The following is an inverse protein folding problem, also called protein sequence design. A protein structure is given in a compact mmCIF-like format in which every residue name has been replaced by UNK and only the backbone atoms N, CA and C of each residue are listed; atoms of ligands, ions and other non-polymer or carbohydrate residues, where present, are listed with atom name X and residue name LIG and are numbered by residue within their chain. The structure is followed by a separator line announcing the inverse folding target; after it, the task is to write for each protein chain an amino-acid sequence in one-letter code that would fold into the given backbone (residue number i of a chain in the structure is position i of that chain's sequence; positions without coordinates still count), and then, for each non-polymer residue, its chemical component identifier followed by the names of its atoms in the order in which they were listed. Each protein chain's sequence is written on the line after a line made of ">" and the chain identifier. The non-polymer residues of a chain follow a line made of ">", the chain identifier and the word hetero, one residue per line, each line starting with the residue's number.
data_IF_140238215152
#
_entry.id   IF_140238215152
#
_cell.length_a   1.000
_cell.length_b   1.000
_cell.length_c   1.000
_cell.angle_alpha   90.00
_cell.angle_beta   90.00
_cell.angle_gamma   90.00
#
_symmetry.space_group_name_H-M   'P 1'
#
loop_
_entity.id
_entity.type
_entity.pdbx_description
1 polymer ?
#
# COMPACT_ATOMS: atom_id res chain seq x y z
N UNK A 1 -12.29 -74.04 -9.72
CA UNK A 1 -12.40 -72.44 -9.28
C UNK A 1 -14.25 -72.49 -8.90
N UNK A 2 -14.94 -72.67 -8.86
CA UNK A 2 -16.04 -73.44 -8.54
C UNK A 2 -16.12 -75.20 -8.39
N UNK A 3 -15.56 -75.59 -7.06
CA UNK A 3 -15.00 -76.91 -6.99
C UNK A 3 -16.29 -77.70 -6.70
N UNK A 4 -17.69 -77.48 -6.05
CA UNK A 4 -18.64 -78.15 -5.79
C UNK A 4 -19.97 -77.98 -6.59
N UNK A 5 -19.38 -76.96 -7.57
CA UNK A 5 -20.44 -76.97 -8.95
C UNK A 5 -21.97 -76.18 -8.78
N UNK A 6 -21.99 -75.65 -7.47
CA UNK A 6 -22.97 -75.11 -6.89
C UNK A 6 -23.49 -73.66 -7.99
N UNK A 7 -22.52 -72.97 -8.83
CA UNK A 7 -22.73 -72.21 -9.61
C UNK A 7 -22.03 -70.58 -8.76
N UNK A 8 -21.71 -70.71 -7.73
CA UNK A 8 -21.10 -69.33 -7.02
C UNK A 8 -20.01 -69.65 -6.58
N UNK A 9 -18.73 -69.21 -6.55
CA UNK A 9 -17.50 -69.34 -6.11
C UNK A 9 -17.37 -68.30 -4.65
N UNK A 10 -17.01 -69.52 -3.47
CA UNK A 10 -16.85 -68.68 -2.37
C UNK A 10 -15.17 -68.18 -2.02
N UNK A 11 -15.10 -67.67 -1.01
CA UNK A 11 -13.88 -67.14 -0.26
C UNK A 11 -13.54 -68.17 0.15
N UNK A 12 -13.44 -69.36 0.22
CA UNK A 12 -12.21 -70.74 0.63
C UNK A 12 -11.75 -71.42 -0.87
N UNK A 13 -12.97 -71.72 -1.62
CA UNK A 13 -12.64 -71.99 -3.22
C UNK A 13 -11.75 -71.17 -3.69
N UNK A 14 -11.89 -69.77 -3.91
CA UNK A 14 -10.98 -68.17 -4.35
C UNK A 14 -9.55 -68.67 -4.04
N UNK A 15 -9.01 -69.13 -2.18
CA UNK A 15 -7.73 -68.98 -1.53
C UNK A 15 -7.26 -70.52 -2.11
N UNK A 16 -8.21 -71.38 -2.30
CA UNK A 16 -7.18 -72.98 -2.65
C UNK A 16 -6.55 -72.71 -4.25
N UNK A 17 -7.62 -72.19 -4.67
CA UNK A 17 -7.31 -71.35 -6.68
C UNK A 17 -6.19 -70.76 -6.84
N UNK A 18 -5.97 -70.20 -5.62
CA UNK A 18 -5.11 -68.54 -6.10
C UNK A 18 -3.98 -69.67 -5.89
N UNK A 19 -3.62 -70.22 -4.67
CA UNK A 19 -2.53 -70.89 -4.05
C UNK A 19 -2.19 -72.26 -4.54
N UNK A 20 -3.04 -72.96 -5.56
CA UNK A 20 -3.04 -74.39 -5.92
C UNK A 20 -2.62 -74.22 -7.19
N UNK A 21 -3.40 -73.11 -7.96
CA UNK A 21 -3.55 -73.46 -9.53
C UNK A 21 -2.69 -72.25 -10.02
N UNK A 22 -2.97 -71.09 -9.51
CA UNK A 22 -1.97 -69.92 -9.86
C UNK A 22 -0.59 -69.44 -8.75
N UNK A 23 -0.57 -70.76 -7.70
CA UNK A 23 0.39 -70.67 -7.49
C UNK A 23 1.04 -69.29 -6.61
N UNK A 24 0.08 -68.16 -6.05
CA UNK A 24 0.56 -67.11 -5.51
C UNK A 24 1.02 -67.86 -3.66
N UNK A 25 2.19 -67.02 -3.24
CA UNK A 25 2.44 -67.11 -2.08
C UNK A 25 2.33 -66.03 -1.22
N UNK A 26 1.36 -65.09 -1.71
CA UNK A 26 0.20 -64.30 -1.01
C UNK A 26 -0.73 -63.85 -1.61
N UNK A 27 -2.11 -64.71 -1.41
CA UNK A 27 -2.93 -64.06 -1.74
C UNK A 27 -4.05 -63.58 -1.54
N UNK A 28 -3.79 -62.58 -0.42
CA UNK A 28 -4.89 -61.85 0.74
C UNK A 28 -4.93 -60.36 -0.15
N UNK A 29 -4.69 -59.51 -1.11
CA UNK A 29 -4.59 -58.90 -1.79
C UNK A 29 -4.97 -58.73 -2.90
N UNK A 30 -5.52 -60.07 -3.66
CA UNK A 30 -5.92 -60.42 -4.51
C UNK A 30 -7.51 -61.17 -4.24
N UNK A 31 -7.48 -62.19 -3.18
CA UNK A 31 -8.30 -62.26 -2.60
C UNK A 31 -9.50 -60.78 -2.71
N UNK A 32 -9.04 -60.33 -1.51
CA UNK A 32 -9.50 -58.80 -1.45
C UNK A 32 -9.98 -58.25 -2.45
N UNK A 33 -9.64 -58.02 -3.47
CA UNK A 33 -9.68 -57.65 -5.03
C UNK A 33 -11.16 -58.06 -5.57
N UNK A 34 -10.95 -59.40 -5.52
CA UNK A 34 -11.97 -59.92 -6.16
C UNK A 34 -13.26 -60.16 -5.37
N UNK A 35 -13.03 -60.35 -4.23
CA UNK A 35 -14.30 -60.78 -3.27
C UNK A 35 -15.17 -59.42 -2.91
N UNK A 36 -13.51 -58.18 -2.52
CA UNK A 36 -14.36 -57.19 -1.85
C UNK A 36 -15.22 -57.02 -0.97
N UNK A 37 -16.70 -57.35 -0.43
CA UNK A 37 -17.42 -57.26 0.19
C UNK A 37 -18.20 -58.52 0.30
N UNK A 38 -18.33 -59.25 -1.36
CA UNK A 38 -19.47 -60.18 -1.30
C UNK A 38 -18.33 -61.41 -0.98
N UNK A 39 -19.53 -62.22 -0.31
CA UNK A 39 -18.79 -63.58 0.01
C UNK A 39 -18.89 -64.85 -0.76
N UNK A 40 -19.90 -64.65 -1.84
CA UNK A 40 -20.29 -65.63 -3.18
C UNK A 40 -20.05 -64.61 -4.19
N UNK A 41 -18.94 -65.16 -5.33
CA UNK A 41 -19.42 -64.84 -6.65
C UNK A 41 -19.73 -65.58 -7.61
N UNK A 42 -20.79 -64.96 -8.31
CA UNK A 42 -21.58 -65.71 -9.07
C UNK A 42 -20.42 -65.73 -10.63
N UNK A 43 -21.30 -67.04 -11.53
CA UNK A 43 -19.83 -66.30 -13.07
C UNK A 43 -20.84 -64.84 -13.83
N UNK A 44 -22.21 -64.26 -13.26
CA UNK A 44 -23.15 -63.20 -13.62
C UNK A 44 -21.78 -62.38 -13.45
N UNK A 45 -21.75 -62.05 -11.97
CA UNK A 45 -20.65 -61.30 -11.45
C UNK A 45 -18.81 -61.34 -11.97
N UNK A 46 -18.85 -62.12 -12.03
CA UNK A 46 -17.18 -62.28 -13.38
C UNK A 46 -17.17 -62.03 -14.52
N UNK A 47 -18.50 -62.09 -15.37
CA UNK A 47 -19.06 -61.47 -16.56
C UNK A 47 -19.14 -60.46 -16.66
N UNK A 48 -19.34 -59.24 -15.83
CA UNK A 48 -19.69 -58.11 -15.10
C UNK A 48 -18.36 -57.52 -14.96
N UNK A 49 -17.83 -58.19 -13.94
CA UNK A 49 -16.57 -57.71 -13.35
C UNK A 49 -15.40 -57.66 -14.58
N UNK A 50 -15.48 -58.67 -15.32
CA UNK A 50 -14.69 -58.70 -16.71
C UNK A 50 -14.98 -57.62 -17.48
N UNK A 51 -16.33 -57.43 -17.93
CA UNK A 51 -16.68 -55.85 -19.25
C UNK A 51 -16.62 -54.83 -18.86
N UNK A 52 -16.72 -55.04 -17.38
CA UNK A 52 -16.26 -53.45 -16.72
C UNK A 52 -14.44 -53.02 -16.56
N UNK A 53 -13.32 -54.03 -16.75
CA UNK A 53 -12.61 -53.95 -16.52
C UNK A 53 -11.88 -53.19 -17.66
N UNK A 54 -10.73 -52.56 -17.53
CA UNK A 54 -9.88 -52.57 -18.72
C UNK A 54 -9.51 -53.19 -19.83
N UNK A 55 -9.52 -54.05 -19.32
CA UNK A 55 -8.95 -55.18 -20.74
C UNK A 55 -9.99 -55.90 -21.66
N UNK A 56 -11.46 -55.46 -20.93
CA UNK A 56 -12.22 -56.18 -21.88
C UNK A 56 -12.29 -55.10 -23.10
N UNK A 57 -11.45 -53.77 -22.96
CA UNK A 57 -11.25 -52.70 -24.26
C UNK A 57 -10.27 -52.71 -24.87
N UNK A 58 -9.37 -53.81 -24.84
CA UNK A 58 -8.10 -53.88 -25.17
C UNK A 58 -7.74 -53.76 -26.65
N UNK A 59 -7.13 -53.08 -27.34
CA UNK A 59 -6.82 -53.22 -28.87
C UNK A 59 -6.08 -54.72 -28.45
N UNK A 60 -5.58 -54.67 -30.06
CA UNK A 60 -4.38 -56.07 -30.22
C UNK A 60 -3.16 -55.25 -29.80
N UNK A 61 -2.89 -54.06 -30.27
CA UNK A 61 -1.38 -53.77 -29.51
C UNK A 61 -0.86 -53.95 -28.12
N UNK A 62 -2.54 -53.30 -27.38
CA UNK A 62 -2.19 -53.53 -25.71
C UNK A 62 -2.42 -54.89 -25.58
N UNK A 63 -2.44 -56.08 -25.82
CA UNK A 63 -2.61 -57.55 -26.33
C UNK A 63 -1.14 -57.67 -26.57
N UNK A 64 -0.46 -57.71 -27.40
CA UNK A 64 0.68 -57.71 -27.95
C UNK A 64 1.54 -57.44 -26.71
N UNK A 65 1.73 -55.89 -26.25
CA UNK A 65 2.52 -55.43 -25.20
C UNK A 65 2.58 -56.26 -24.11
N UNK A 66 0.67 -56.82 -23.51
CA UNK A 66 0.93 -57.54 -22.27
C UNK A 66 1.69 -58.79 -22.75
N UNK A 67 1.55 -59.74 -23.76
CA UNK A 67 2.15 -60.75 -24.42
C UNK A 67 3.75 -60.37 -24.23
N UNK A 68 4.50 -59.52 -24.52
CA UNK A 68 5.63 -58.67 -24.39
C UNK A 68 6.38 -58.46 -22.94
N UNK A 69 5.48 -57.82 -22.10
CA UNK A 69 6.01 -57.43 -20.99
C UNK A 69 5.85 -58.21 -19.64
N UNK A 70 4.77 -59.21 -19.82
CA UNK A 70 3.72 -59.53 -18.46
C UNK A 70 3.95 -60.97 -18.76
N UNK A 71 3.49 -61.83 -20.15
CA UNK A 71 4.21 -62.94 -20.36
C UNK A 71 5.41 -63.32 -20.96
N UNK A 72 5.83 -62.32 -21.36
CA UNK A 72 7.29 -62.45 -22.01
C UNK A 72 7.37 -63.60 -23.01
N UNK A 73 6.45 -63.32 -23.64
CA UNK A 73 6.35 -64.34 -24.94
C UNK A 73 6.41 -63.61 -26.03
N UNK A 74 7.36 -63.39 -26.73
CA UNK A 74 7.43 -61.95 -27.72
C UNK A 74 7.37 -62.89 -29.34
N UNK A 75 7.78 -64.25 -29.30
CA UNK A 75 8.01 -65.13 -30.26
C UNK A 75 6.46 -65.42 -31.26
N UNK A 76 5.07 -65.28 -30.17
CA UNK A 76 3.88 -64.81 -31.00
C UNK A 76 3.16 -63.79 -30.91
N UNK A 77 3.75 -62.64 -30.93
CA UNK A 77 3.40 -61.55 -31.17
C UNK A 77 2.59 -61.38 -32.80
N UNK A 78 3.35 -62.09 -33.56
CA UNK A 78 2.80 -61.91 -34.72
C UNK A 78 2.06 -63.03 -35.05
N UNK A 79 1.42 -64.01 -34.15
CA UNK A 79 0.38 -64.62 -34.90
C UNK A 79 -0.77 -64.23 -33.93
N UNK A 80 -0.35 -63.38 -32.94
CA UNK A 80 -1.66 -62.48 -32.15
C UNK A 80 -2.01 -61.08 -32.97
N UNK A 81 -1.18 -60.81 -33.95
CA UNK A 81 -1.40 -59.84 -34.50
C UNK A 81 -2.06 -60.45 -35.57
N UNK A 82 -1.96 -61.62 -36.59
CA UNK A 82 -2.21 -61.70 -37.33
C UNK A 82 -3.92 -62.46 -37.19
N UNK A 83 -4.09 -63.03 -35.95
CA UNK A 83 -5.67 -62.98 -35.54
C UNK A 83 -6.19 -62.20 -35.24
N UNK A 84 -5.69 -60.86 -34.96
CA UNK A 84 -6.15 -59.77 -34.44
C UNK A 84 -6.94 -60.11 -32.98
N UNK A 85 -6.31 -60.49 -32.50
CA UNK A 85 -6.43 -61.09 -30.89
C UNK A 85 -6.41 -59.92 -29.93
N UNK A 86 -8.16 -59.04 -29.88
CA UNK A 86 -8.60 -57.93 -29.12
C UNK A 86 -8.65 -58.83 -27.65
N UNK A 87 -9.02 -57.69 -26.83
CA UNK A 87 -9.02 -58.24 -25.32
C UNK A 87 -10.38 -58.77 -24.99
N UNK A 88 -11.48 -58.71 -25.68
CA UNK A 88 -12.60 -59.38 -25.99
C UNK A 88 -12.22 -61.03 -25.93
N UNK A 89 -11.28 -61.55 -26.50
CA UNK A 89 -10.82 -62.99 -26.99
C UNK A 89 -9.98 -63.48 -25.66
N UNK A 90 -9.33 -62.60 -25.11
CA UNK A 90 -8.71 -63.20 -23.42
C UNK A 90 -9.70 -64.28 -23.21
N UNK A 91 -10.98 -64.36 -22.66
CA UNK A 91 -11.10 -65.40 -22.03
C UNK A 91 -11.25 -66.56 -22.44
N UNK A 92 -10.93 -66.69 -24.11
CA UNK A 92 -11.12 -68.02 -24.79
C UNK A 92 -9.66 -68.15 -25.00
N UNK A 93 -8.57 -67.61 -24.74
CA UNK A 93 -7.10 -68.10 -24.04
C UNK A 93 -6.89 -68.98 -22.46
N UNK A 94 -7.87 -68.30 -21.29
CA UNK A 94 -7.60 -68.58 -20.43
C UNK A 94 -7.99 -70.31 -20.39
N UNK A 95 -8.73 -70.52 -21.23
CA UNK A 95 -9.43 -72.12 -21.68
C UNK A 95 -8.53 -73.10 -22.36
N UNK A 96 -8.22 -74.40 -21.71
CA UNK A 96 -7.39 -74.66 -22.38
C UNK A 96 -7.90 -74.92 -23.31
N UNK A 97 -8.12 -74.71 -24.54
CA UNK A 97 -8.14 -74.93 -26.15
C UNK A 97 -7.09 -75.52 -26.47
N UNK A 98 -6.72 -77.02 -27.03
CA UNK A 98 -5.58 -77.14 -27.34
C UNK A 98 -6.02 -76.98 -29.04
N UNK A 99 -6.65 -76.60 -29.72
CA UNK A 99 -7.06 -76.78 -31.40
C UNK A 99 -6.86 -75.02 -31.58
N UNK A 100 -7.36 -74.05 -30.47
CA UNK A 100 -6.92 -72.41 -30.61
C UNK A 100 -5.08 -72.62 -30.04
N UNK A 101 -4.87 -73.29 -29.26
CA UNK A 101 -3.48 -72.97 -28.69
C UNK A 101 -2.36 -73.06 -29.28
N UNK A 102 -2.92 -75.05 -30.26
CA UNK A 102 -1.54 -75.06 -31.13
C UNK A 102 -1.93 -74.61 -32.51
N UNK A 103 -3.47 -75.40 -33.24
CA UNK A 103 -3.72 -75.34 -34.58
C UNK A 103 -3.67 -73.56 -35.29
N UNK A 104 -4.09 -72.80 -34.17
CA UNK A 104 -4.45 -71.32 -34.84
C UNK A 104 -3.26 -70.52 -34.29
N UNK A 105 -2.84 -70.79 -33.13
CA UNK A 105 -1.79 -69.79 -32.10
C UNK A 105 -0.39 -70.09 -32.58
N UNK A 106 -0.24 -71.73 -33.11
CA UNK A 106 0.92 -72.37 -33.33
C UNK A 106 1.86 -72.27 -31.90
N UNK A 107 1.40 -72.27 -30.86
CA UNK A 107 2.12 -72.49 -29.62
C UNK A 107 2.56 -74.44 -29.05
N UNK A 108 3.34 -74.77 -29.62
CA UNK A 108 3.71 -75.95 -30.04
C UNK A 108 4.07 -76.89 -28.13
N UNK A 109 4.62 -75.59 -27.74
CA UNK A 109 5.22 -75.89 -26.08
C UNK A 109 4.08 -75.67 -24.91
N UNK A 110 4.17 -76.64 -24.37
CA UNK A 110 2.79 -76.98 -23.20
C UNK A 110 3.33 -75.73 -22.27
N UNK A 111 4.55 -75.47 -21.81
CA UNK A 111 4.77 -74.79 -21.14
C UNK A 111 4.69 -73.46 -21.29
N UNK A 112 4.64 -73.09 -22.15
CA UNK A 112 4.07 -71.12 -22.85
C UNK A 112 2.33 -71.35 -22.79
N UNK A 113 2.03 -72.56 -23.35
CA UNK A 113 0.44 -72.30 -23.46
C UNK A 113 0.04 -72.46 -21.62
N UNK A 114 0.52 -73.18 -20.67
CA UNK A 114 0.22 -73.32 -19.50
C UNK A 114 0.78 -71.73 -18.76
N UNK A 115 1.66 -71.06 -18.69
CA UNK A 115 2.19 -69.35 -19.07
C UNK A 115 1.17 -68.33 -19.00
N UNK A 116 1.04 -68.60 -20.59
CA UNK A 116 -0.22 -68.25 -21.21
C UNK A 116 -1.63 -68.19 -20.40
N UNK A 117 -1.95 -69.19 -20.37
CA UNK A 117 -3.34 -69.52 -19.74
C UNK A 117 -3.29 -68.79 -18.23
N UNK A 118 -1.89 -69.14 -17.29
CA UNK A 118 -2.32 -68.47 -16.53
C UNK A 118 -2.47 -67.20 -15.97
N UNK A 119 -1.23 -66.30 -16.90
CA UNK A 119 -1.28 -65.10 -17.36
C UNK A 119 -2.93 -64.08 -17.76
N UNK A 120 -3.10 -64.75 -18.40
CA UNK A 120 -4.84 -64.70 -19.23
C UNK A 120 -5.65 -64.86 -18.27
N UNK A 121 -5.50 -65.56 -17.42
CA UNK A 121 -6.93 -65.79 -16.40
C UNK A 121 -6.38 -64.52 -14.83
N UNK A 122 -5.04 -64.48 -14.50
CA UNK A 122 -4.79 -63.79 -13.89
C UNK A 122 -5.04 -62.25 -13.93
N UNK A 123 -5.47 -61.58 -15.28
CA UNK A 123 -5.68 -60.77 -15.83
C UNK A 123 -7.19 -60.10 -15.84
N UNK A 124 -7.94 -61.44 -16.63
CA UNK A 124 -9.37 -61.52 -16.68
C UNK A 124 -9.59 -61.23 -15.27
N UNK A 125 -9.00 -62.06 -14.18
CA UNK A 125 -9.87 -62.09 -12.21
C UNK A 125 -9.42 -61.30 -11.94
N UNK A 126 -8.38 -60.38 -12.22
CA UNK A 126 -7.65 -59.23 -11.47
C UNK A 126 -7.66 -57.89 -12.09
N UNK A 127 -7.72 -57.89 -13.34
CA UNK A 127 -7.13 -57.04 -13.95
C UNK A 127 -5.97 -56.79 -14.80
N UNK A 128 -5.34 -55.59 -15.41
CA UNK A 128 -4.18 -55.43 -16.09
C UNK A 128 -3.38 -55.25 -15.21
N UNK A 129 -2.19 -55.92 -15.38
CA UNK A 129 -0.69 -55.85 -14.04
C UNK A 129 -1.08 -54.20 -14.13
N UNK A 130 -0.33 -53.83 -12.97
CA UNK A 130 0.12 -52.00 -12.87
C UNK A 130 1.36 -51.94 -13.67
N UNK A 131 0.63 -51.66 -15.34
CA UNK A 131 1.84 -51.41 -16.13
C UNK A 131 2.26 -50.13 -16.00
N UNK A 132 3.56 -49.78 -16.47
CA UNK A 132 4.20 -48.61 -16.92
C UNK A 132 3.42 -47.00 -17.23
N UNK A 133 2.18 -46.95 -16.81
CA UNK A 133 1.31 -45.89 -17.09
C UNK A 133 1.05 -44.81 -16.18
N UNK A 134 1.94 -45.15 -15.22
CA UNK A 134 1.99 -43.92 -13.84
C UNK A 134 3.23 -43.23 -14.39
N UNK A 135 3.98 -43.00 -14.94
CA UNK A 135 5.47 -41.91 -14.93
C UNK A 135 5.06 -40.86 -15.64
N UNK A 136 3.89 -40.82 -16.70
CA UNK A 136 3.73 -39.50 -16.83
C UNK A 136 2.34 -39.30 -16.19
N UNK A 137 2.26 -39.82 -15.42
CA UNK A 137 0.54 -38.97 -14.75
C UNK A 137 1.33 -38.59 -12.74
N UNK A 138 2.61 -39.40 -12.61
CA UNK A 138 2.96 -39.40 -11.38
C UNK A 138 4.24 -38.43 -11.63
N UNK A 139 4.78 -37.66 -13.09
CA UNK A 139 5.45 -36.41 -13.50
C UNK A 139 4.46 -35.22 -13.58
N UNK A 140 3.44 -35.81 -13.94
CA UNK A 140 2.23 -34.51 -13.71
C UNK A 140 1.99 -34.40 -11.84
N UNK A 141 1.76 -35.50 -11.13
CA UNK A 141 1.50 -35.00 -10.04
C UNK A 141 2.56 -34.53 -9.44
N UNK A 142 4.04 -35.02 -9.60
CA UNK A 142 4.94 -34.08 -9.04
C UNK A 142 4.92 -32.59 -9.44
N UNK A 143 4.91 -32.31 -10.49
CA UNK A 143 4.59 -30.65 -11.19
C UNK A 143 3.98 -29.82 -10.65
N UNK A 144 2.71 -30.28 -10.14
CA UNK A 144 1.36 -30.10 -9.31
C UNK A 144 1.96 -29.80 -7.97
N UNK A 145 2.50 -30.55 -7.58
CA UNK A 145 2.91 -30.28 -5.92
C UNK A 145 4.39 -29.56 -5.96
N UNK A 146 5.06 -29.11 -7.06
CA UNK A 146 6.07 -28.71 -6.76
C UNK A 146 5.61 -27.00 -7.36
N UNK A 147 4.19 -26.72 -8.26
CA UNK A 147 3.27 -25.92 -8.68
C UNK A 147 2.90 -24.86 -6.54
N UNK A 148 2.74 -25.77 -6.37
CA UNK A 148 1.69 -25.97 -4.92
C UNK A 148 2.91 -25.44 -4.06
N UNK A 149 3.68 -25.94 -4.10
CA UNK A 149 4.86 -25.55 -2.97
C UNK A 149 5.85 -24.51 -3.26
N UNK A 150 5.85 -23.84 -4.47
CA UNK A 150 6.37 -22.81 -4.92
C UNK A 150 5.31 -21.66 -4.97
N UNK A 151 3.89 -21.86 -4.75
CA UNK A 151 3.05 -21.01 -4.79
C UNK A 151 2.85 -20.88 -2.73
N UNK A 152 2.79 -21.46 -2.51
CA UNK A 152 2.92 -22.09 -0.78
C UNK A 152 4.34 -21.00 -0.48
N UNK A 153 5.27 -21.06 -0.87
CA UNK A 153 6.97 -20.31 -0.92
C UNK A 153 6.60 -18.90 -0.95
N UNK A 154 5.80 -18.89 -2.09
CA UNK A 154 6.05 -17.33 -2.58
C UNK A 154 4.73 -16.37 -1.85
N UNK A 155 3.91 -16.97 -1.61
CA UNK A 155 2.48 -16.60 -0.49
C UNK A 155 3.49 -16.64 0.87
N UNK A 156 4.13 -17.22 1.18
CA UNK A 156 5.00 -17.02 2.95
C UNK A 156 5.74 -15.65 2.83
N UNK A 157 6.20 -15.91 1.91
CA UNK A 157 7.65 -14.72 1.51
C UNK A 157 6.78 -13.25 1.32
N UNK A 158 5.61 -13.48 0.56
CA UNK A 158 4.96 -12.46 0.23
C UNK A 158 4.63 -11.65 1.23
N UNK A 159 3.68 -12.64 2.61
CA UNK A 159 3.26 -12.50 3.86
C UNK A 159 4.45 -11.89 4.69
N UNK A 160 5.61 -12.18 4.68
CA UNK A 160 6.72 -11.59 5.13
C UNK A 160 7.01 -10.26 5.10
N UNK A 161 6.68 -9.88 3.24
CA UNK A 161 7.14 -8.72 2.75
C UNK A 161 6.24 -7.90 3.06
N UNK A 162 5.01 -7.97 3.34
CA UNK A 162 3.63 -7.49 3.69
C UNK A 162 3.90 -6.83 5.03
N UNK A 163 4.10 -7.56 6.07
CA UNK A 163 4.60 -7.09 7.30
C UNK A 163 4.90 -6.02 7.36
N UNK A 164 5.84 -5.98 6.88
CA UNK A 164 6.89 -4.34 6.54
C UNK A 164 6.25 -3.40 6.37
N UNK A 165 5.81 -3.58 5.00
CA UNK A 165 4.69 -2.79 4.38
C UNK A 165 3.46 -2.18 5.64
N UNK A 166 2.80 -3.46 5.90
CA UNK A 166 1.75 -3.11 7.19
C UNK A 166 2.37 -2.31 8.00
N UNK A 167 3.44 -2.54 8.58
CA UNK A 167 4.21 -1.92 9.75
C UNK A 167 4.51 -0.69 9.58
N UNK A 168 4.18 0.01 8.23
CA UNK A 168 4.99 1.17 7.53
C UNK A 168 3.84 2.05 7.58
N UNK A 169 2.78 1.62 7.24
CA UNK A 169 1.50 2.04 7.13
C UNK A 169 0.88 2.05 8.81
N UNK A 170 1.06 1.55 9.59
CA UNK A 170 0.53 1.43 11.26
C UNK A 170 1.61 2.98 11.61
N UNK A 171 2.87 2.99 11.43
CA UNK A 171 3.09 4.51 11.62
C UNK A 171 2.77 5.23 11.11
N UNK A 172 2.39 5.53 9.75
CA UNK A 172 1.68 6.50 9.16
C UNK A 172 0.48 6.98 10.06
N UNK A 173 -0.49 6.06 10.25
CA UNK A 173 -1.21 6.11 10.75
C UNK A 173 -1.42 6.64 12.09
N UNK A 174 -0.60 6.18 13.23
CA UNK A 174 0.07 6.55 14.09
C UNK A 174 0.92 8.40 13.92
N UNK A 175 1.26 8.50 13.34
CA UNK A 175 1.26 9.75 12.64
C UNK A 175 0.36 10.88 12.11
N UNK A 176 -0.62 10.09 11.35
CA UNK A 176 -1.82 11.29 11.37
C UNK A 176 -2.31 11.36 12.03
N UNK A 177 -2.40 9.88 13.49
CA UNK A 177 -3.54 10.54 14.70
C UNK A 177 -2.68 11.21 15.32
N UNK A 178 -1.45 11.10 15.08
CA UNK A 178 -0.90 12.38 16.42
C UNK A 178 -0.96 13.95 15.12
N UNK A 179 -0.94 13.91 13.98
CA UNK A 179 -1.57 15.57 13.42
C UNK A 179 -3.03 16.09 13.75
N UNK A 180 -3.50 15.12 13.99
CA UNK A 180 -4.95 14.92 14.21
C UNK A 180 -5.55 15.66 15.79
N UNK A 181 -4.65 15.17 16.82
CA UNK A 181 -4.46 15.08 18.39
C UNK A 181 -4.16 16.67 18.46
N UNK A 182 -3.28 16.93 17.54
CA UNK A 182 -2.14 18.23 17.51
C UNK A 182 -2.88 19.61 16.76
N UNK A 183 -3.84 19.29 15.52
CA UNK A 183 -4.62 20.00 14.95
C UNK A 183 -6.00 20.82 16.19
N UNK A 184 -6.43 19.18 17.10
CA UNK A 184 -7.69 20.13 17.80
C UNK A 184 -6.46 20.24 19.43
N UNK A 185 -5.73 20.24 19.49
CA UNK A 185 -4.91 21.33 20.37
C UNK A 185 -5.24 22.30 19.96
N UNK A 186 -4.17 22.50 19.07
CA UNK A 186 -4.26 23.91 18.18
C UNK A 186 -5.55 24.96 18.43
N UNK A 187 -6.83 24.25 17.55
CA UNK A 187 -8.14 24.49 17.69
C UNK A 187 -8.10 25.08 19.12
N UNK A 188 -8.12 24.18 20.49
CA UNK A 188 -8.57 24.07 21.78
C UNK A 188 -7.36 25.82 22.59
N UNK A 189 -6.53 25.80 21.94
CA UNK A 189 -5.81 26.85 22.06
C UNK A 189 -6.04 28.20 21.61
N UNK A 190 -6.38 28.13 20.16
CA UNK A 190 -6.88 29.16 19.56
C UNK A 190 -8.22 29.57 20.36
N UNK A 191 -8.78 28.70 20.37
CA UNK A 191 -10.25 28.86 21.01
C UNK A 191 -10.07 29.67 22.85
N UNK A 192 -9.40 29.07 23.61
CA UNK A 192 -8.81 29.89 24.57
C UNK A 192 -8.32 30.97 24.92
N UNK A 193 -7.59 30.94 23.57
CA UNK A 193 -6.49 32.53 23.35
C UNK A 193 -8.05 33.60 22.82
N UNK A 194 -8.97 32.97 21.99
CA UNK A 194 -10.11 33.96 21.93
C UNK A 194 -11.22 34.51 23.11
N UNK A 195 -11.29 33.44 23.62
CA UNK A 195 -11.88 33.50 25.39
C UNK A 195 -11.44 34.76 25.92
N UNK A 196 -10.53 34.28 26.52
CA UNK A 196 -9.05 35.24 27.11
C UNK A 196 -9.29 36.85 26.29
N UNK A 197 -9.01 36.92 25.10
CA UNK A 197 -9.33 37.74 24.54
C UNK A 197 -10.70 38.53 24.84
N UNK A 198 -11.87 37.87 24.27
CA UNK A 198 -13.03 38.38 24.71
C UNK A 198 -13.32 39.12 25.67
N UNK A 199 -13.07 37.98 27.08
CA UNK A 199 -12.37 38.40 28.20
C UNK A 199 -11.92 39.72 28.84
N UNK A 200 -10.87 39.80 28.24
CA UNK A 200 -9.71 41.25 28.27
C UNK A 200 -10.44 42.12 27.52
N UNK A 201 -11.20 42.47 26.47
CA UNK A 201 -11.81 43.10 25.86
C UNK A 201 -13.22 43.57 26.47
N UNK A 202 -13.58 42.68 27.11
CA UNK A 202 -15.06 42.95 28.30
C UNK A 202 -14.67 43.65 29.21
N UNK A 203 -13.35 43.41 30.03
CA UNK A 203 -12.99 44.42 31.21
C UNK A 203 -12.30 45.48 31.25
N UNK A 204 -11.93 45.49 29.92
CA UNK A 204 -11.37 46.83 29.00
C UNK A 204 -12.45 47.72 28.98
N UNK A 205 -13.25 47.31 28.46
CA UNK A 205 -14.58 48.28 28.26
C UNK A 205 -15.32 48.82 29.40
N UNK A 206 -15.47 48.11 30.58
CA UNK A 206 -15.86 48.31 31.61
C UNK A 206 -14.94 48.82 32.66
N UNK A 207 -13.72 48.61 32.70
CA UNK A 207 -12.71 49.93 33.12
C UNK A 207 -12.66 51.03 32.49
N UNK A 208 -12.77 51.24 30.96
CA UNK A 208 -13.31 51.94 30.17
C UNK A 208 -14.32 53.06 30.73
N UNK A 209 -15.51 52.70 31.09
CA UNK A 209 -16.08 52.83 31.14
C UNK A 209 -16.34 53.49 32.79
N UNK A 210 -15.95 52.91 33.90
CA UNK A 210 -15.67 52.87 35.06
C UNK A 210 -14.72 54.34 35.27
N UNK A 211 -13.51 54.51 34.29
CA UNK A 211 -12.80 55.74 34.15
C UNK A 211 -13.68 57.06 33.72
N UNK A 212 -14.53 56.58 32.62
CA UNK A 212 -15.33 57.78 32.10
C UNK A 212 -16.09 58.28 33.23
N UNK A 213 -16.96 57.51 34.29
CA UNK A 213 -17.69 57.79 34.85
C UNK A 213 -17.17 58.64 36.53
N UNK A 214 -15.87 58.18 36.72
CA UNK A 214 -14.89 59.24 37.18
C UNK A 214 -14.39 60.10 36.87
N UNK A 215 -14.12 60.16 35.29
CA UNK A 215 -14.01 61.76 35.12
C UNK A 215 -14.91 62.55 35.50
N UNK A 216 -16.03 62.01 34.86
CA UNK A 216 -17.15 62.77 34.56
C UNK A 216 -17.81 63.27 35.91
N UNK A 217 -17.80 62.36 36.96
CA UNK A 217 -18.08 62.96 38.30
C UNK A 217 -17.36 63.84 38.52
N UNK A 218 -15.69 63.86 38.12
CA UNK A 218 -14.72 64.80 39.11
C UNK A 218 -14.78 66.30 38.39
N UNK A 219 -15.14 66.24 36.61
CA UNK A 219 -15.49 67.32 36.28
C UNK A 219 -16.58 68.15 36.34
N UNK A 220 -17.90 67.29 37.17
CA UNK A 220 -19.42 67.86 37.51
C UNK A 220 -18.60 68.82 38.77
N UNK A 221 -18.07 68.20 39.86
CA UNK A 221 -17.21 68.55 41.06
C UNK A 221 -16.97 69.86 40.71
N UNK A 222 -15.36 69.76 39.77
CA UNK A 222 -14.92 71.10 38.88
C UNK A 222 -15.27 72.09 38.57
N UNK A 223 -16.72 71.55 38.15
CA UNK A 223 -17.24 72.83 37.56
C UNK A 223 -18.68 73.45 38.26
N UNK A 224 -19.16 72.35 39.20
CA UNK A 224 -19.75 73.27 41.05
C UNK A 224 -19.11 74.07 41.15
N UNK A 225 -17.51 73.76 41.74
CA UNK A 225 -16.60 74.40 42.42
C UNK A 225 -16.30 76.11 41.42
N UNK A 226 -16.20 75.78 40.14
CA UNK A 226 -16.31 77.10 39.35
C UNK A 226 -17.57 77.81 39.33
N UNK A 227 -18.44 77.02 39.34
CA UNK A 227 -19.53 78.41 39.82
C UNK A 227 -19.36 78.94 41.26
N UNK A 228 -18.94 78.20 41.75
CA UNK A 228 -18.70 78.77 43.39
C UNK A 228 -17.72 79.52 43.27
N UNK A 229 -16.59 79.72 42.72
CA UNK A 229 -15.72 80.48 42.12
C UNK A 229 -16.00 81.43 41.33
N UNK A 230 -16.54 81.87 39.90
CA UNK A 230 -17.62 82.86 39.24
C UNK A 230 -18.33 83.46 40.18
N UNK A 231 -19.11 83.26 40.83
CA UNK A 231 -20.05 83.83 42.04
C UNK A 231 -19.33 85.09 42.89
N UNK A 232 -17.85 84.81 43.15
CA UNK A 232 -17.10 85.68 44.09
C UNK A 232 -16.55 86.56 43.46
N UNK A 233 -15.36 86.13 42.16
CA UNK A 233 -14.66 87.30 41.78
C UNK A 233 -14.50 88.01 40.10
N UNK A 234 -15.71 88.60 39.93
CA UNK A 234 -15.61 89.41 38.53
C UNK A 234 -16.07 90.89 39.25
N UNK A 235 -15.11 91.56 39.18
CA UNK A 235 -15.21 92.91 38.15
C UNK A 235 -14.08 93.95 38.85
N UNK A 236 -13.55 94.18 39.94
CA UNK A 236 -12.38 94.90 40.50
C UNK A 236 -11.22 94.69 40.45
N UNK A 237 -10.43 93.29 40.72
CA UNK A 237 -9.07 93.13 41.34
C UNK A 237 -8.19 93.52 39.72
N UNK A 238 -8.57 92.63 38.77
CA UNK A 238 -8.28 91.92 38.02
C UNK A 238 -7.48 92.99 36.57
N UNK A 239 -8.10 94.32 36.84
CA UNK A 239 -7.94 95.60 36.13
C UNK A 239 -6.60 96.21 36.91
N UNK A 240 -6.38 96.48 38.14
CA UNK A 240 -5.43 96.90 38.74
C UNK A 240 -4.04 96.38 38.68
N UNK A 241 -4.14 94.84 38.87
CA UNK A 241 -2.82 94.00 38.72
C UNK A 241 -2.39 94.00 37.22
N UNK A 242 -3.37 94.06 36.28
CA UNK A 242 -2.50 94.26 35.12
C UNK A 242 -2.10 95.37 34.18
N UNK A 243 -2.14 96.17 35.48
CA UNK A 243 -1.04 97.91 34.87
C UNK A 243 -0.32 97.64 35.95
N UNK A 244 0.14 97.03 37.08
CA UNK A 244 1.19 97.16 37.49
C UNK A 244 2.15 96.48 37.07
N UNK A 245 1.65 94.88 36.46
CA UNK A 245 2.71 94.44 35.77
C UNK A 245 3.29 95.09 34.43
N UNK A 246 2.97 95.46 33.82
CA UNK A 246 3.16 96.34 32.46
C UNK A 246 4.13 97.49 32.65
N UNK A 247 3.65 98.01 34.32
CA UNK A 247 4.68 98.72 34.64
C UNK A 247 6.20 98.83 34.83
N UNK A 248 6.40 97.60 35.34
CA UNK A 248 7.46 96.73 35.96
C UNK A 248 8.02 96.20 34.81
N UNK A 249 7.54 95.51 33.66
CA UNK A 249 8.13 94.85 32.62
C UNK A 249 9.08 96.17 31.73
N UNK A 250 7.90 96.90 31.74
CA UNK A 250 8.65 98.65 30.84
C UNK A 250 9.71 99.34 31.54
N UNK A 251 9.85 98.89 33.15
CA UNK A 251 11.47 99.24 34.00
C UNK A 251 12.15 98.58 33.96
N UNK A 252 11.88 97.28 33.35
CA UNK A 252 12.89 96.33 33.44
C UNK A 252 14.05 96.19 31.71
N UNK A 253 12.64 96.51 30.55
CA UNK A 253 13.28 96.38 29.35
C UNK A 253 14.05 97.59 29.59
N UNK A 254 13.60 99.20 30.05
CA UNK A 254 14.35 100.00 29.46
C UNK A 254 16.19 100.19 30.43
N UNK A 255 15.86 98.94 31.81
CA UNK A 255 17.10 98.61 32.03
C UNK A 255 18.23 97.71 31.63
N UNK A 256 17.49 96.79 31.00
CA UNK A 256 17.99 95.57 30.13
C UNK A 256 18.79 96.51 28.67
N UNK A 257 18.31 97.32 27.84
CA UNK A 257 18.48 98.42 27.08
C UNK A 257 19.89 98.60 27.09
N UNK A 258 19.96 99.46 28.56
CA UNK A 258 20.85 100.49 28.58
C UNK A 258 22.35 99.34 29.17
N UNK A 259 21.64 98.06 29.75
CA UNK A 259 22.98 97.09 29.91
C UNK A 259 23.76 96.32 28.65
N UNK A 260 22.69 96.70 27.73
CA UNK A 260 22.91 95.82 26.43
C UNK A 260 24.10 96.82 25.55
N UNK A 261 23.62 98.04 25.38
CA UNK A 261 24.23 99.23 24.58
C UNK A 261 25.81 100.00 25.62
N UNK A 262 25.99 99.24 26.40
CA UNK A 262 27.27 99.40 27.59
C UNK A 262 27.41 98.37 27.63
N UNK A 263 27.29 97.24 27.04
CA UNK A 263 28.20 95.65 26.55
C UNK A 263 28.77 95.74 25.24
N UNK A 264 27.79 96.26 24.58
CA UNK A 264 28.15 96.11 23.00
C UNK A 264 29.38 96.80 21.72
N UNK A 265 30.33 96.21 23.17
CA UNK A 265 32.31 96.85 22.37
C UNK A 265 32.49 95.37 22.37
N UNK A 266 32.13 94.15 21.45
CA UNK A 266 32.41 93.52 21.18
C UNK A 266 32.61 92.69 19.60
N UNK A 267 33.20 93.08 19.06
CA UNK A 267 32.66 92.38 17.29
C UNK A 267 33.28 91.21 17.37
N UNK A 268 32.52 90.12 16.63
CA UNK A 268 33.06 88.69 16.19
C UNK A 268 33.71 88.62 16.12
N UNK A 269 34.48 87.18 16.66
CA UNK A 269 36.34 87.45 16.26
C UNK A 269 36.16 87.10 15.05
N UNK A 270 37.04 87.04 14.32
CA UNK A 270 37.14 86.35 12.65
C UNK A 270 37.22 85.27 12.43
N UNK A 271 38.10 84.42 13.12
CA UNK A 271 37.68 83.05 13.24
C UNK A 271 36.57 82.82 13.03
N UNK A 272 35.44 83.04 13.78
CA UNK A 272 34.23 82.66 13.87
C UNK A 272 33.71 82.72 12.66
N UNK A 273 33.81 84.01 12.18
CA UNK A 273 33.52 84.55 10.60
C UNK A 273 33.85 83.69 9.55
N UNK A 274 35.32 83.20 9.64
CA UNK A 274 35.75 82.44 9.00
C UNK A 274 34.91 81.02 8.87
N UNK A 275 34.79 80.15 9.89
CA UNK A 275 34.22 79.02 9.90
C UNK A 275 32.82 79.09 9.58
N UNK A 276 32.03 80.10 9.85
CA UNK A 276 30.47 80.45 9.41
C UNK A 276 30.41 80.35 7.82
N UNK A 277 31.65 80.92 7.33
CA UNK A 277 32.19 81.00 5.78
C UNK A 277 32.24 79.73 5.62
N UNK A 278 33.41 79.00 5.94
CA UNK A 278 33.56 77.93 5.30
C UNK A 278 32.79 76.53 5.39
N UNK A 279 31.78 76.72 6.32
CA UNK A 279 30.82 75.43 6.63
C UNK A 279 29.68 76.18 5.68
N UNK A 280 29.13 76.96 5.38
CA UNK A 280 28.12 77.90 4.30
C UNK A 280 29.15 77.60 2.61
N UNK A 281 30.34 77.51 2.66
CA UNK A 281 30.69 77.29 1.50
C UNK A 281 30.94 75.36 1.43
N UNK A 282 30.95 74.77 2.13
CA UNK A 282 31.08 73.75 1.77
C UNK A 282 30.22 72.64 1.81
N UNK A 283 28.57 73.32 2.30
CA UNK A 283 26.96 72.67 2.37
C UNK A 283 26.75 73.47 1.18
N UNK A 284 26.97 75.06 0.19
CA UNK A 284 26.28 74.93 -0.98
C UNK A 284 27.05 74.00 -1.86
N UNK A 285 28.74 73.48 -1.86
CA UNK A 285 29.10 72.88 -2.78
C UNK A 285 28.31 71.17 -2.59
N UNK A 286 28.30 71.05 -1.81
CA UNK A 286 27.62 69.54 -1.63
C UNK A 286 26.32 69.69 -1.90
N UNK A 287 25.17 70.94 -1.88
CA UNK A 287 24.00 70.49 -2.16
C UNK A 287 24.48 71.45 -3.89
N UNK A 288 24.91 71.47 -4.38
CA UNK A 288 25.19 71.74 -6.00
C UNK A 288 25.51 70.45 -6.54
N UNK A 289 26.19 69.99 -6.07
CA UNK A 289 27.20 68.58 -6.33
C UNK A 289 25.50 67.56 -6.47
N UNK A 290 24.58 67.56 -5.26
CA UNK A 290 23.74 66.52 -5.25
C UNK A 290 22.56 67.06 -6.18
N UNK A 291 22.50 68.61 -6.58
CA UNK A 291 21.28 68.93 -7.66
C UNK A 291 21.68 68.53 -8.61
N UNK A 292 23.28 68.50 -9.27
CA UNK A 292 23.58 68.04 -10.64
C UNK A 292 23.64 66.38 -10.88
N UNK A 293 23.77 65.83 -9.54
CA UNK A 293 23.77 64.55 -9.92
C UNK A 293 22.37 64.19 -10.23
N UNK A 294 21.30 64.51 -9.44
CA UNK A 294 19.87 64.44 -9.69
C UNK A 294 19.41 64.94 -10.66
N UNK A 295 19.75 65.93 -11.53
CA UNK A 295 19.40 66.75 -12.74
C UNK A 295 19.57 65.53 -13.94
N UNK A 296 21.16 64.73 -14.04
CA UNK A 296 21.79 64.06 -14.80
C UNK A 296 20.61 63.17 -14.99
N UNK A 297 20.24 62.64 -13.52
CA UNK A 297 19.47 61.15 -13.24
C UNK A 297 18.19 61.54 -14.27
N UNK A 298 17.44 62.82 -13.86
CA UNK A 298 16.73 63.23 -14.88
C UNK A 298 16.60 63.28 -16.32
N UNK A 299 17.68 63.55 -16.83
CA UNK A 299 17.68 63.40 -18.32
C UNK A 299 18.17 62.32 -18.45
N UNK A 300 19.02 61.45 -17.91
CA UNK A 300 19.30 59.81 -18.52
C UNK A 300 17.53 59.17 -18.82
N UNK A 301 17.09 59.67 -17.53
CA UNK A 301 15.46 59.21 -17.55
C UNK A 301 14.77 59.71 -18.90
N UNK A 302 14.71 60.97 -19.21
CA UNK A 302 14.24 61.37 -20.44
C UNK A 302 14.61 60.95 -21.52
N UNK A 303 16.02 60.91 -21.95
CA UNK A 303 16.72 60.31 -23.03
C UNK A 303 16.03 59.05 -23.21
N UNK A 304 16.36 58.05 -22.17
CA UNK A 304 15.46 56.60 -22.28
C UNK A 304 14.02 56.71 -22.44
N UNK A 305 13.35 57.45 -22.51
CA UNK A 305 11.98 57.38 -22.39
C UNK A 305 11.86 57.96 -23.89
N UNK A 306 12.79 58.68 -24.35
CA UNK A 306 11.97 59.55 -26.02
C UNK A 306 12.95 58.31 -26.91
N UNK A 307 13.55 57.27 -26.82
CA UNK A 307 14.15 56.18 -28.03
C UNK A 307 13.47 54.90 -27.49
N UNK A 308 12.71 54.89 -26.68
CA UNK A 308 11.22 54.18 -26.60
C UNK A 308 10.23 54.66 -27.10
N UNK A 309 10.01 55.69 -27.54
CA UNK A 309 8.90 56.59 -28.27
C UNK A 309 9.42 56.73 -29.88
N UNK A 310 10.63 56.68 -30.28
CA UNK A 310 11.28 56.72 -31.52
C UNK A 310 11.07 54.83 -32.13
N UNK A 311 11.11 54.45 -31.24
CA UNK A 311 10.95 52.58 -31.68
C UNK A 311 9.21 52.22 -32.07
N UNK A 312 8.75 53.00 -31.50
CA UNK A 312 6.96 52.59 -31.84
C UNK A 312 5.97 53.52 -32.90
N UNK A 313 6.78 53.80 -33.71
CA UNK A 313 6.49 54.96 -34.99
C UNK A 313 7.20 54.93 -36.49
N UNK A 314 7.90 53.42 -36.68
CA UNK A 314 8.42 53.18 -38.16
C UNK A 314 7.82 51.64 -37.53
N UNK A 315 6.95 51.84 -38.27
CA UNK A 315 6.21 50.12 -38.70
C UNK A 315 5.79 50.25 -39.68
#
# INVERSE_FOLDING_TARGET
>A
MDDDADGTVDTTETDEFLREDLKYHDPKDKHRSFHRADLHISVADMWNAWKSSEVYNWTVQQVEDWLLVSVELPQYSEAFRKQKLDGRALPRLAVKNTTLTVLVLKILDRSHSQKLQLKALDIILFGPPPDHQNWWKDLVLALSVLMALTGCWFAFVQTRKSRDDLSRLMKDLEGLQRAEQSLLDLQDKLQRAQEEQRCVQVEKVKVEEELRNEISSAKQEAQRLRELREGTENERSRQKYAEEELEQVRMALKKAERELESRAHWAPPEALQKWLQLTHEIEVQYYNIKKQSAERQLLQAREGGEDNNNNTHSH
#
